data_IF_274049368105
#
_entry.id   IF_274049368105
#
_cell.length_a   1.000
_cell.length_b   1.000
_cell.length_c   1.000
_cell.angle_alpha   90.00
_cell.angle_beta   90.00
_cell.angle_gamma   90.00
#
_symmetry.space_group_name_H-M   'P 1'
#
loop_
_entity.id
_entity.type
_entity.pdbx_description
1 polymer ?
#
# COMPACT_ATOMS: atom_id res chain seq x y z
N UNK A 1 -7.98 23.21 26.79
CA UNK A 1 -7.55 24.69 26.21
C UNK A 1 -6.77 24.57 24.92
N UNK A 2 -6.86 24.41 23.70
CA UNK A 2 -6.91 25.96 23.11
C UNK A 2 -5.32 26.47 22.61
N UNK A 3 -4.77 25.93 21.69
CA UNK A 3 -4.31 26.18 20.10
C UNK A 3 -3.23 27.08 20.42
N UNK A 4 -2.18 27.29 20.21
CA UNK A 4 -1.71 28.46 18.75
C UNK A 4 -0.72 27.42 17.69
N UNK A 5 -1.10 27.75 16.51
CA UNK A 5 -0.84 29.38 15.70
C UNK A 5 0.17 30.18 15.28
N UNK A 6 1.03 29.61 14.35
CA UNK A 6 1.11 29.88 13.18
C UNK A 6 2.77 31.10 14.11
N UNK A 7 3.72 31.53 12.74
CA UNK A 7 3.83 31.94 11.35
C UNK A 7 5.45 31.32 11.34
N UNK A 8 6.32 31.36 10.15
CA UNK A 8 6.77 31.91 9.30
C UNK A 8 6.98 31.75 8.47
N UNK A 9 6.93 32.42 7.06
CA UNK A 9 7.68 32.48 5.47
C UNK A 9 8.51 33.30 5.01
N UNK A 10 9.20 32.58 4.60
CA UNK A 10 10.51 33.74 4.13
C UNK A 10 11.02 33.20 2.07
N UNK A 11 10.35 34.09 1.77
CA UNK A 11 10.63 34.23 0.23
C UNK A 11 11.97 34.42 0.42
N UNK A 12 13.14 34.55 -0.25
CA UNK A 12 14.29 35.26 -0.66
C UNK A 12 15.04 34.61 -2.08
N UNK A 13 14.83 35.33 -3.16
CA UNK A 13 15.46 35.22 -4.60
C UNK A 13 16.58 35.76 -4.46
N UNK A 14 17.41 35.25 -4.85
CA UNK A 14 19.22 35.48 -5.34
C UNK A 14 19.47 34.61 -6.70
N UNK A 15 19.70 36.02 -7.44
CA UNK A 15 20.38 35.55 -9.08
C UNK A 15 21.63 36.04 -8.73
N UNK A 16 22.71 34.76 -9.21
CA UNK A 16 24.02 34.89 -9.78
C UNK A 16 24.50 34.52 -10.43
N UNK A 17 25.47 34.38 -11.63
CA UNK A 17 25.45 33.50 -13.15
C UNK A 17 27.19 33.64 -12.90
N UNK A 18 27.59 32.43 -12.96
CA UNK A 18 29.14 32.14 -13.04
C UNK A 18 29.16 31.25 -14.69
N UNK A 19 29.97 31.35 -15.67
CA UNK A 19 30.49 30.67 -16.37
C UNK A 19 31.21 29.47 -15.98
N UNK A 20 31.04 28.03 -16.80
CA UNK A 20 32.38 27.14 -16.87
C UNK A 20 32.00 26.15 -17.99
N UNK A 21 32.15 26.38 -19.00
CA UNK A 21 32.33 25.44 -20.05
C UNK A 21 32.87 24.17 -19.73
N UNK A 22 32.42 22.67 -19.67
CA UNK A 22 33.31 21.84 -20.52
C UNK A 22 31.94 20.71 -20.75
N UNK A 23 31.13 20.53 -22.00
CA UNK A 23 30.10 19.52 -22.28
C UNK A 23 31.13 18.20 -22.58
N UNK A 24 31.16 17.57 -22.16
CA UNK A 24 32.10 16.26 -22.02
C UNK A 24 30.79 15.17 -22.59
N UNK A 25 30.40 14.85 -23.97
CA UNK A 25 29.76 13.94 -24.23
C UNK A 25 30.47 13.21 -24.41
N UNK A 26 30.10 12.21 -23.60
CA UNK A 26 30.33 10.37 -23.35
C UNK A 26 29.42 9.26 -24.29
N UNK A 27 29.26 10.09 -25.92
CA UNK A 27 28.45 9.19 -26.01
C UNK A 27 28.87 8.10 -26.64
N UNK A 28 28.61 7.01 -26.00
CA UNK A 28 28.73 5.86 -26.08
C UNK A 28 27.33 4.14 -26.05
N UNK A 29 27.04 5.11 -27.49
CA UNK A 29 25.68 4.15 -27.57
C UNK A 29 26.04 2.18 -28.02
N UNK A 30 25.16 1.65 -27.14
CA UNK A 30 24.75 0.45 -27.89
C UNK A 30 24.86 -0.61 -27.05
N UNK A 31 24.02 -1.42 -26.22
CA UNK A 31 23.73 -2.53 -25.48
C UNK A 31 22.54 -2.65 -25.25
N UNK A 32 21.73 -3.02 -26.54
CA UNK A 32 20.33 -3.63 -26.41
C UNK A 32 20.04 -5.01 -25.78
N UNK A 33 20.29 -5.31 -24.21
CA UNK A 33 19.69 -6.50 -23.53
C UNK A 33 19.50 -6.06 -22.16
N UNK A 34 18.40 -6.32 -21.87
CA UNK A 34 17.17 -7.08 -22.43
C UNK A 34 16.01 -6.54 -21.97
N UNK A 35 14.62 -6.59 -23.06
CA UNK A 35 13.54 -5.74 -23.35
C UNK A 35 13.20 -7.46 -22.28
N UNK A 36 13.30 -7.21 -21.17
CA UNK A 36 12.57 -8.13 -20.23
C UNK A 36 11.36 -7.86 -20.09
N UNK A 37 10.35 -7.84 -20.96
CA UNK A 37 8.99 -8.19 -20.97
C UNK A 37 8.35 -9.49 -20.15
N UNK A 38 8.93 -8.99 -18.81
CA UNK A 38 8.48 -9.67 -17.33
C UNK A 38 6.79 -9.12 -17.62
N UNK A 39 5.99 -8.99 -18.19
CA UNK A 39 4.51 -8.72 -17.60
C UNK A 39 4.29 -9.53 -16.68
N UNK A 40 5.12 -8.90 -15.67
CA UNK A 40 4.41 -8.66 -14.05
C UNK A 40 2.65 -8.39 -14.26
N UNK A 41 1.91 -10.01 -14.37
CA UNK A 41 0.48 -9.42 -14.12
C UNK A 41 0.81 -8.92 -12.76
N UNK A 42 0.12 -7.74 -13.22
CA UNK A 42 -0.05 -6.73 -11.65
C UNK A 42 -1.31 -7.00 -11.11
N UNK A 43 -1.13 -8.24 -10.08
CA UNK A 43 -2.32 -8.51 -9.21
C UNK A 43 -3.14 -7.90 -8.86
N UNK A 44 -4.32 -7.60 -9.14
CA UNK A 44 -5.59 -6.85 -9.23
C UNK A 44 -5.10 -6.29 -7.41
N UNK A 45 -5.43 -4.95 -7.41
CA UNK A 45 -5.48 -4.33 -5.95
C UNK A 45 -6.61 -4.60 -4.92
N UNK A 46 -6.19 -5.21 -3.74
CA UNK A 46 -6.83 -5.77 -2.69
C UNK A 46 -8.84 -5.12 -2.62
N UNK A 47 -8.98 -3.55 -3.16
CA UNK A 47 -10.02 -3.43 -3.36
C UNK A 47 -10.51 -3.93 -4.89
N UNK A 48 -9.88 -3.79 -5.93
CA UNK A 48 -10.63 -4.62 -6.77
C UNK A 48 -10.73 -5.97 -7.29
N UNK A 49 -10.30 -6.55 -6.08
CA UNK A 49 -10.52 -7.94 -6.11
C UNK A 49 -11.89 -8.34 -5.26
N UNK A 50 -11.94 -7.25 -3.90
CA UNK A 50 -13.03 -7.42 -3.39
C UNK A 50 -14.13 -6.78 -4.04
N UNK A 51 -14.03 -6.12 -5.01
CA UNK A 51 -15.26 -5.44 -5.62
C UNK A 51 -15.64 -6.55 -6.39
N UNK A 52 -14.87 -7.11 -7.21
CA UNK A 52 -15.24 -8.04 -7.89
C UNK A 52 -15.63 -9.10 -7.57
N UNK A 53 -15.11 -9.66 -6.50
CA UNK A 53 -15.93 -11.02 -5.59
C UNK A 53 -16.93 -10.82 -4.74
N UNK A 54 -16.96 -9.77 -4.26
CA UNK A 54 -17.99 -9.50 -3.54
C UNK A 54 -19.56 -8.73 -4.47
N UNK A 55 -18.96 -8.25 -5.37
CA UNK A 55 -20.13 -7.30 -6.34
C UNK A 55 -20.60 -5.60 -5.50
N UNK A 56 -19.20 -5.08 -5.14
CA UNK A 56 -19.45 -4.40 -3.99
C UNK A 56 -20.11 -3.04 -4.24
N UNK A 57 -21.09 -1.83 -3.76
CA UNK A 57 -21.78 -0.97 -4.94
C UNK A 57 -20.40 -0.20 -4.37
N UNK A 58 -20.95 1.30 -4.85
CA UNK A 58 -19.84 2.44 -4.95
C UNK A 58 -19.56 2.75 -3.48
N UNK A 59 -20.77 3.02 -2.31
CA UNK A 59 -20.38 3.34 -1.24
C UNK A 59 -20.48 2.90 -0.44
N UNK A 60 -20.12 0.80 -0.74
CA UNK A 60 -18.88 -0.04 0.24
C UNK A 60 -17.82 0.31 -0.56
N UNK A 61 -17.46 0.36 -2.03
CA UNK A 61 -15.88 0.43 -2.41
C UNK A 61 -15.39 1.97 -1.73
N UNK A 62 -15.80 2.56 -1.35
CA UNK A 62 -15.50 3.95 -1.12
C UNK A 62 -15.11 3.69 0.49
N UNK A 63 -16.16 3.38 1.10
CA UNK A 63 -15.78 2.87 2.98
C UNK A 63 -14.41 1.97 2.53
N UNK A 64 -14.71 0.73 2.06
CA UNK A 64 -13.39 -0.03 2.31
C UNK A 64 -12.05 0.53 1.64
N UNK A 65 -11.99 1.07 0.69
CA UNK A 65 -11.06 2.32 -0.11
C UNK A 65 -10.23 2.66 1.22
N UNK A 66 -11.21 3.45 2.25
CA UNK A 66 -10.85 4.34 3.22
C UNK A 66 -10.09 3.31 4.34
N UNK A 67 -10.52 2.07 4.45
CA UNK A 67 -9.82 1.03 5.35
C UNK A 67 -8.53 0.64 5.11
N UNK A 68 -8.69 0.49 3.63
CA UNK A 68 -7.22 0.04 2.80
C UNK A 68 -6.29 0.71 3.43
N UNK A 69 -6.36 1.91 2.86
CA UNK A 69 -5.30 3.17 3.11
C UNK A 69 -4.91 4.00 4.36
N UNK A 70 -6.01 3.57 5.14
CA UNK A 70 -5.49 3.62 6.64
C UNK A 70 -4.88 2.29 6.93
N UNK A 71 -5.16 1.07 6.92
CA UNK A 71 -4.08 -0.33 7.27
C UNK A 71 -2.63 -0.18 6.58
N UNK A 72 -2.84 0.33 5.22
CA UNK A 72 -1.43 0.19 4.40
C UNK A 72 -0.45 1.75 5.35
N UNK A 73 -0.88 2.47 5.48
CA UNK A 73 0.07 3.54 6.69
C UNK A 73 0.45 2.72 7.88
N UNK A 74 -0.42 2.08 8.59
CA UNK A 74 -0.14 1.35 9.78
C UNK A 74 0.65 0.21 9.61
N UNK A 75 0.15 -0.97 8.40
CA UNK A 75 1.53 -1.76 7.91
C UNK A 75 2.89 -1.50 7.48
N UNK A 76 2.83 -0.24 6.71
CA UNK A 76 4.04 0.70 6.86
C UNK A 76 4.85 0.76 8.15
N UNK A 77 4.14 1.80 8.63
CA UNK A 77 4.72 2.14 10.11
C UNK A 77 5.60 0.86 10.96
N UNK A 78 4.80 -0.93 11.26
CA UNK A 78 4.94 -1.59 11.59
C UNK A 78 6.50 -2.14 10.89
N UNK A 79 6.61 -2.33 9.54
CA UNK A 79 7.59 -2.51 8.41
C UNK A 79 9.01 -1.55 8.87
N UNK A 80 8.97 -0.13 8.91
CA UNK A 80 9.95 0.71 9.50
C UNK A 80 10.29 0.66 10.65
N UNK A 81 9.12 0.67 11.81
CA UNK A 81 9.88 -0.18 13.02
C UNK A 81 10.67 -1.03 13.42
N UNK A 82 12.23 -0.03 13.58
CA UNK A 82 13.39 -0.84 13.78
C UNK A 82 13.39 -1.16 15.17
N UNK A 83 12.75 -0.82 16.21
CA UNK A 83 13.47 -0.99 17.57
C UNK A 83 12.18 -2.33 18.23
N UNK A 84 11.32 -3.08 17.17
CA UNK A 84 10.48 -3.99 17.67
C UNK A 84 11.25 -5.47 16.85
N UNK A 85 11.10 -6.50 17.63
CA UNK A 85 11.54 -7.47 17.09
C UNK A 85 10.05 -7.99 16.18
N UNK A 86 10.72 -9.05 15.10
CA UNK A 86 10.19 -9.75 13.80
C UNK A 86 8.59 -10.23 14.24
N UNK A 87 8.85 -11.30 16.02
CA UNK A 87 7.78 -11.70 15.81
C UNK A 87 6.55 -10.58 16.33
N UNK A 88 7.14 -9.71 17.11
CA UNK A 88 6.16 -8.59 17.89
C UNK A 88 5.82 -7.60 16.77
N UNK A 89 6.65 -7.46 15.43
CA UNK A 89 5.93 -7.00 14.27
C UNK A 89 4.86 -7.65 13.47
N UNK A 90 5.28 -9.41 13.44
CA UNK A 90 4.68 -10.42 12.81
C UNK A 90 2.74 -10.46 13.80
N UNK A 91 3.35 -10.78 15.08
CA UNK A 91 1.95 -9.81 15.92
C UNK A 91 1.04 -9.12 15.46
N UNK A 92 1.62 -7.76 15.89
CA UNK A 92 1.03 -6.47 15.32
C UNK A 92 0.63 -6.28 13.91
N UNK A 93 1.13 -6.93 12.58
CA UNK A 93 0.62 -7.60 11.54
C UNK A 93 -0.38 -8.20 11.25
N UNK A 94 -1.17 -9.14 12.46
CA UNK A 94 -1.84 -10.16 12.20
C UNK A 94 -3.21 -9.48 13.25
N UNK A 95 -2.53 -8.76 14.26
CA UNK A 95 -4.10 -7.94 14.47
C UNK A 95 -4.75 -7.42 13.68
N UNK A 96 -3.24 -6.05 13.19
CA UNK A 96 -4.31 -5.42 12.11
C UNK A 96 -5.05 -5.87 10.84
N UNK A 97 -4.66 -7.21 10.71
CA UNK A 97 -5.55 -7.97 9.29
C UNK A 97 -6.63 -8.59 9.57
N UNK A 98 -6.81 -9.08 10.88
CA UNK A 98 -7.88 -9.29 11.83
C UNK A 98 -9.09 -8.38 12.07
N UNK A 99 -8.56 -7.23 12.67
CA UNK A 99 -9.41 -5.80 12.73
C UNK A 99 -9.82 -5.39 11.01
N UNK A 100 -8.40 -4.80 10.39
CA UNK A 100 -9.20 -4.74 8.52
C UNK A 100 -10.07 -5.72 8.07
N UNK A 101 -10.01 -7.24 8.33
CA UNK A 101 -10.90 -8.16 8.14
C UNK A 101 -12.47 -7.87 8.59
N UNK A 102 -12.64 -7.44 10.02
CA UNK A 102 -13.84 -7.58 11.23
C UNK A 102 -14.41 -5.81 10.24
N UNK A 103 -13.35 -4.68 10.21
CA UNK A 103 -13.79 -3.57 9.59
C UNK A 103 -14.59 -3.78 8.28
N UNK A 104 -13.75 -4.33 7.10
CA UNK A 104 -14.54 -4.88 6.51
C UNK A 104 -15.71 -5.69 5.90
N UNK A 105 -15.83 -6.59 6.73
CA UNK A 105 -17.05 -7.14 6.84
C UNK A 105 -18.06 -6.60 7.52
N UNK A 106 -18.29 -6.15 8.53
CA UNK A 106 -19.17 -4.75 8.98
C UNK A 106 -20.36 -4.29 7.84
N UNK A 107 -19.37 -4.06 7.01
CA UNK A 107 -19.62 -2.91 5.69
C UNK A 107 -20.57 -4.07 4.46
N UNK A 108 -20.85 -5.18 4.99
CA UNK A 108 -21.34 -6.25 4.19
C UNK A 108 -22.70 -7.11 4.12
N UNK A 109 -23.32 -7.14 3.18
CA UNK A 109 -24.50 -7.81 3.40
C UNK A 109 -24.37 -9.42 3.79
N UNK A 110 -25.24 -10.23 4.30
CA UNK A 110 -25.36 -11.41 4.96
C UNK A 110 -24.35 -12.43 4.04
N UNK A 111 -25.32 -12.20 2.62
CA UNK A 111 -24.67 -12.88 1.69
C UNK A 111 -23.49 -12.90 0.52
N UNK A 112 -22.59 -11.41 1.02
CA UNK A 112 -21.57 -10.83 0.74
C UNK A 112 -20.06 -11.24 2.17
N UNK A 113 -20.48 -11.22 3.34
CA UNK A 113 -20.31 -12.09 4.35
C UNK A 113 -19.84 -13.40 4.37
N UNK A 114 -20.82 -14.44 3.86
CA UNK A 114 -20.23 -15.52 3.55
C UNK A 114 -19.45 -15.82 2.55
N UNK A 115 -19.45 -15.47 1.47
CA UNK A 115 -18.49 -15.49 0.53
C UNK A 115 -17.09 -14.67 0.78
N UNK A 116 -17.10 -13.62 1.48
CA UNK A 116 -15.93 -13.40 2.10
C UNK A 116 -14.88 -13.94 3.14
N UNK A 117 -15.80 -14.96 4.45
CA UNK A 117 -15.41 -15.69 4.96
C UNK A 117 -14.64 -17.10 3.85
N UNK A 118 -15.58 -17.37 2.67
CA UNK A 118 -14.83 -18.77 2.52
C UNK A 118 -13.59 -18.12 1.63
N UNK A 119 -13.77 -16.59 1.17
CA UNK A 119 -12.18 -16.61 0.18
C UNK A 119 -11.01 -16.50 1.33
N UNK A 120 -11.59 -16.12 3.00
CA UNK A 120 -10.10 -15.73 3.41
C UNK A 120 -10.14 -17.41 4.10
N UNK A 121 -10.76 -18.52 4.61
CA UNK A 121 -10.42 -20.14 4.93
C UNK A 121 -9.77 -20.56 4.03
N UNK A 122 -9.97 -20.27 2.28
CA UNK A 122 -8.90 -21.00 1.39
C UNK A 122 -7.58 -20.36 1.41
N UNK A 123 -7.24 -19.27 2.25
CA UNK A 123 -6.09 -18.52 2.36
C UNK A 123 -4.61 -19.01 3.42
N UNK A 124 -5.52 -19.90 4.47
CA UNK A 124 -4.93 -20.78 4.68
C UNK A 124 -4.42 -22.28 4.54
N UNK A 125 -5.35 -22.85 4.14
CA UNK A 125 -5.20 -24.08 3.24
C UNK A 125 -3.74 -23.98 2.60
N UNK A 126 -3.27 -23.16 1.66
CA UNK A 126 -2.19 -22.84 0.73
C UNK A 126 -1.23 -22.64 1.80
N UNK A 127 -1.10 -22.36 2.63
CA UNK A 127 0.18 -22.33 3.42
C UNK A 127 0.80 -23.51 4.37
N UNK A 128 -0.47 -24.42 3.80
CA UNK A 128 -0.41 -26.15 4.94
C UNK A 128 0.32 -26.72 3.84
N UNK A 129 0.37 -26.74 2.45
CA UNK A 129 0.80 -27.44 1.53
C UNK A 129 2.02 -27.52 0.38
N UNK A 130 3.17 -26.27 1.54
CA UNK A 130 4.24 -25.52 0.48
C UNK A 130 5.28 -25.82 1.60
N UNK A 131 5.39 -26.84 2.42
CA UNK A 131 6.62 -26.90 3.35
C UNK A 131 7.31 -28.27 3.35
#
# INVERSE_FOLDING_TARGET
>A
MKTYRNVIACAALVLATGFGVVHAQSDSSTAPASEQTASSKRHPGKLQMLSEKLNLTEAQKAQVAAILKEDQATRQAIRQDTTAADDVKKAKRKELLDSERAKIRALLTPEQQAKFDDMASHRGHRKAGQT
#
